data_IF_135143799104
#
_entry.id   IF_135143799104
#
_cell.length_a   1.000
_cell.length_b   1.000
_cell.length_c   1.000
_cell.angle_alpha   90.00
_cell.angle_beta   90.00
_cell.angle_gamma   90.00
#
_symmetry.space_group_name_H-M   'P 1'
#
loop_
_entity.id
_entity.type
_entity.pdbx_description
1 polymer ?
#
# COMPACT_ATOMS: atom_id res chain seq x y z
N UNK A 1 18.96 12.18 7.75
CA UNK A 1 18.17 11.88 6.93
C UNK A 1 17.05 11.87 7.66
N UNK A 2 16.16 12.15 6.27
CA UNK A 2 14.51 12.00 6.71
C UNK A 2 13.91 10.96 6.63
N UNK A 3 13.05 10.88 7.49
CA UNK A 3 12.16 9.88 7.54
C UNK A 3 11.03 9.58 6.73
N UNK A 4 11.39 7.91 6.16
CA UNK A 4 10.32 7.71 5.01
C UNK A 4 8.94 7.38 5.71
N UNK A 5 7.76 7.32 5.23
CA UNK A 5 6.77 6.81 5.54
C UNK A 5 5.87 6.76 4.24
N UNK A 6 5.70 5.15 4.09
CA UNK A 6 5.03 5.12 3.02
C UNK A 6 3.62 4.75 3.80
N UNK A 7 2.11 5.50 3.16
CA UNK A 7 0.54 5.57 3.84
C UNK A 7 -0.36 4.70 2.56
N UNK A 8 -1.22 4.20 2.94
CA UNK A 8 -2.33 3.68 2.69
C UNK A 8 -3.40 3.74 3.64
N UNK A 9 -4.48 3.82 2.70
CA UNK A 9 -5.98 3.45 3.15
C UNK A 9 -6.27 1.82 3.18
N UNK A 10 -6.63 0.99 4.50
CA UNK A 10 -7.03 -0.35 3.92
C UNK A 10 -8.44 -0.47 3.12
N UNK A 11 -8.99 0.33 2.29
CA UNK A 11 -10.21 -0.11 1.50
C UNK A 11 -10.00 0.53 0.27
N UNK A 12 -10.74 -0.48 -0.78
CA UNK A 12 -10.55 0.13 -2.22
C UNK A 12 -11.75 0.35 -2.94
N UNK A 13 -12.18 1.77 -1.63
CA UNK A 13 -13.36 2.64 -2.47
C UNK A 13 -12.70 3.57 -2.72
N UNK A 14 -13.24 3.79 -4.17
CA UNK A 14 -12.23 5.19 -4.60
C UNK A 14 -12.33 6.85 -3.67
N UNK A 15 -13.75 6.66 -2.71
CA UNK A 15 -14.02 7.64 -1.55
C UNK A 15 -13.34 7.32 -0.47
N UNK A 16 -12.87 6.32 -0.53
CA UNK A 16 -12.10 6.12 1.34
C UNK A 16 -11.55 6.80 1.81
N UNK A 17 -12.51 7.35 3.24
CA UNK A 17 -12.52 8.47 4.36
C UNK A 17 -10.91 7.56 4.92
N UNK A 18 -10.38 6.49 5.18
CA UNK A 18 -9.20 5.81 5.46
C UNK A 18 -8.06 6.06 4.66
N UNK A 19 -8.16 6.32 3.39
CA UNK A 19 -7.44 7.02 2.44
C UNK A 19 -6.97 8.23 2.68
N UNK A 20 -7.55 9.13 2.66
CA UNK A 20 -7.90 10.58 3.04
C UNK A 20 -6.97 10.56 4.77
N UNK A 21 -7.38 9.80 5.72
CA UNK A 21 -6.79 10.25 6.97
C UNK A 21 -5.39 9.48 6.59
N UNK A 22 -5.03 8.67 6.49
CA UNK A 22 -3.27 8.16 6.18
C UNK A 22 -2.48 9.39 5.50
N UNK A 23 -3.20 10.15 4.76
CA UNK A 23 -2.71 10.23 3.74
C UNK A 23 -2.28 11.83 4.77
N UNK A 24 -3.37 12.35 5.71
CA UNK A 24 -3.40 13.90 6.24
C UNK A 24 -2.15 13.15 7.39
N UNK A 25 -2.29 12.31 7.86
CA UNK A 25 -1.83 11.74 9.14
C UNK A 25 -0.13 11.79 8.96
N UNK A 26 0.12 11.22 7.69
CA UNK A 26 1.58 11.21 7.28
C UNK A 26 2.11 12.37 6.88
N UNK A 27 1.78 13.20 6.85
CA UNK A 27 1.88 14.94 6.66
C UNK A 27 1.91 15.58 7.46
N UNK A 28 1.82 14.90 8.79
CA UNK A 28 1.86 15.60 9.95
C UNK A 28 3.13 15.91 10.16
N UNK A 29 3.97 14.75 9.92
CA UNK A 29 5.36 14.29 10.14
C UNK A 29 6.46 15.32 9.62
N UNK A 30 6.86 16.47 10.97
CA UNK A 30 8.32 17.27 10.07
C UNK A 30 9.12 16.28 9.63
N UNK A 31 9.69 17.31 8.40
CA UNK A 31 10.89 16.26 7.43
C UNK A 31 10.94 14.67 6.84
N UNK A 32 9.47 14.55 6.89
CA UNK A 32 9.31 13.48 6.54
C UNK A 32 9.29 13.21 4.62
N UNK A 33 9.50 12.00 4.41
CA UNK A 33 9.64 11.70 2.73
C UNK A 33 8.47 10.75 2.76
N UNK A 34 7.08 11.30 2.33
CA UNK A 34 5.97 10.65 2.18
C UNK A 34 5.80 9.94 0.98
N UNK A 35 5.40 8.98 0.70
CA UNK A 35 4.84 7.99 -0.44
C UNK A 35 3.24 7.47 -0.20
N UNK A 36 2.78 8.34 -1.30
CA UNK A 36 1.04 7.65 -0.76
C UNK A 36 0.58 6.34 -1.70
N UNK A 37 0.30 5.22 -1.30
CA UNK A 37 -0.41 3.88 -2.56
C UNK A 37 -1.77 4.32 -2.21
N UNK A 38 -2.11 4.23 -3.48
CA UNK A 38 -3.56 3.44 -3.36
C UNK A 38 -3.80 1.88 -4.25
N UNK A 39 -4.67 1.13 -3.15
CA UNK A 39 -4.98 -0.16 -3.07
C UNK A 39 -5.50 -0.59 -4.23
N UNK A 40 -6.10 0.62 -5.05
CA UNK A 40 -6.61 -0.08 -6.35
C UNK A 40 -5.85 0.05 -7.28
N UNK A 41 -4.05 0.60 -7.17
CA UNK A 41 -3.34 0.15 -7.80
C UNK A 41 -2.81 -1.54 -7.83
N UNK A 42 -2.96 -1.88 -6.97
CA UNK A 42 -2.50 -3.22 -6.61
C UNK A 42 -3.69 -4.56 -6.06
N UNK A 43 -4.90 -4.21 -6.69
CA UNK A 43 -5.56 -4.78 -6.41
C UNK A 43 -5.27 -6.46 -7.01
N UNK A 44 -5.75 -7.38 -5.85
CA UNK A 44 -5.45 -8.63 -5.53
C UNK A 44 -6.55 -9.63 -5.39
N UNK A 45 -6.67 -10.72 -6.05
CA UNK A 45 -7.71 -11.75 -5.50
C UNK A 45 -7.56 -11.79 -4.09
N UNK A 46 -8.68 -12.54 -3.16
CA UNK A 46 -8.78 -12.81 -1.88
C UNK A 46 -7.35 -13.93 -1.90
N UNK A 47 -6.62 -14.01 -0.63
CA UNK A 47 -5.66 -14.77 -0.50
C UNK A 47 -6.42 -16.52 -0.69
N UNK A 48 -5.71 -17.27 -1.10
CA UNK A 48 -6.18 -18.83 -1.15
C UNK A 48 -4.65 -19.62 -1.67
N UNK A 49 -4.31 -20.38 -0.64
CA UNK A 49 -3.17 -21.36 -1.04
C UNK A 49 -3.12 -21.97 -2.00
N UNK A 50 -4.50 -22.38 -2.62
CA UNK A 50 -4.74 -23.43 -3.78
C UNK A 50 -4.26 -22.21 -5.22
N UNK A 51 -4.39 -21.18 -4.95
CA UNK A 51 -4.25 -20.01 -5.86
C UNK A 51 -2.85 -19.87 -6.00
N UNK A 52 -2.20 -19.84 -5.23
CA UNK A 52 -0.66 -19.01 -4.99
C UNK A 52 -0.33 -20.39 -5.16
N UNK A 53 -0.39 -21.95 -5.45
CA UNK A 53 0.21 -23.06 -5.66
C UNK A 53 0.09 -23.32 -7.20
N UNK A 54 -1.24 -22.77 -7.79
CA UNK A 54 -1.26 -22.90 -9.58
C UNK A 54 -1.26 -22.21 -9.80
N UNK A 55 -0.74 -20.86 -9.36
CA UNK A 55 -0.41 -19.83 -10.25
C UNK A 55 0.42 -18.41 -9.98
N UNK A 56 1.02 -19.11 -9.03
CA UNK A 56 1.87 -18.57 -7.47
C UNK A 56 2.16 -16.83 -7.23
N UNK A 57 2.90 -15.96 -6.39
CA UNK A 57 2.56 -14.90 -5.64
C UNK A 57 1.71 -14.27 -6.82
N UNK A 58 0.84 -13.28 -6.81
CA UNK A 58 0.62 -11.94 -8.05
C UNK A 58 1.74 -10.80 -8.03
N UNK A 59 1.72 -10.61 -9.26
CA UNK A 59 2.77 -9.65 -9.66
C UNK A 59 2.84 -8.28 -8.59
N UNK A 60 1.50 -7.84 -8.48
CA UNK A 60 1.31 -6.96 -7.80
C UNK A 60 1.19 -6.87 -6.43
N UNK A 61 1.52 -8.02 -5.75
CA UNK A 61 1.46 -8.45 -4.64
C UNK A 61 3.47 -7.75 -4.17
N UNK A 62 4.15 -8.43 -5.37
CA UNK A 62 5.47 -8.47 -5.18
C UNK A 62 5.74 -6.89 -5.40
N UNK A 63 4.99 -6.22 -6.21
CA UNK A 63 5.15 -4.69 -6.61
C UNK A 63 5.04 -4.00 -5.19
N UNK A 64 3.87 -3.95 -4.39
CA UNK A 64 3.10 -3.46 -3.12
C UNK A 64 4.98 -3.86 -2.28
N UNK A 65 5.02 -5.21 -2.03
CA UNK A 65 6.16 -5.52 -1.37
C UNK A 65 7.53 -5.10 -1.49
N UNK A 66 7.40 -4.41 -2.99
CA UNK A 66 8.82 -3.43 -3.09
C UNK A 66 9.04 -2.04 -2.54
N UNK A 67 7.62 -1.53 -2.72
CA UNK A 67 7.30 -0.29 -2.14
C UNK A 67 7.68 -0.16 -0.53
N UNK A 68 7.42 -0.89 0.11
CA UNK A 68 7.38 -1.35 1.69
C UNK A 68 8.66 -1.62 1.93
N UNK A 69 9.58 -2.22 1.29
CA UNK A 69 11.07 -2.41 1.26
C UNK A 69 11.91 -1.23 1.18
N UNK A 70 11.38 -0.30 0.33
CA UNK A 70 11.92 0.88 -0.04
C UNK A 70 11.90 1.89 0.98
N UNK A 71 10.78 1.80 1.70
CA UNK A 71 10.51 2.75 3.08
C UNK A 71 11.63 2.47 3.84
#
# INVERSE_FOLDING_TARGET
>A
MNKKILAFGGSNSRNSINKRLANYAAHQIPEADVTLLDLNDFEMPIYSIDREKEGGIPALALQFKAHIKET
#
